data_IF_949680814998
#
_entry.id   IF_949680814998
#
_cell.length_a   1.000
_cell.length_b   1.000
_cell.length_c   1.000
_cell.angle_alpha   90.00
_cell.angle_beta   90.00
_cell.angle_gamma   90.00
#
_symmetry.space_group_name_H-M   'P 1'
#
loop_
_entity.id
_entity.type
_entity.pdbx_description
1 polymer ?
#
# COMPACT_ATOMS: atom_id res chain seq x y z
N UNK A 1 49.03 -3.76 0.95
CA UNK A 1 48.65 -2.55 -0.45
C UNK A 1 47.38 -2.49 -0.55
N UNK A 2 46.21 -3.44 -0.28
CA UNK A 2 44.71 -3.03 -0.46
C UNK A 2 44.26 -1.98 1.23
N UNK A 3 44.74 -1.87 1.72
CA UNK A 3 44.22 -1.61 2.62
C UNK A 3 45.25 -0.03 3.25
N UNK A 4 46.34 0.42 2.42
CA UNK A 4 46.67 1.41 2.31
C UNK A 4 45.99 2.12 1.35
N UNK A 5 45.73 1.44 0.16
CA UNK A 5 44.25 2.37 -0.71
C UNK A 5 43.18 2.99 0.30
N UNK A 6 42.43 1.92 0.85
CA UNK A 6 41.31 2.35 1.23
C UNK A 6 41.44 3.32 2.27
N UNK A 7 42.35 3.60 2.81
CA UNK A 7 42.91 4.61 3.64
C UNK A 7 42.83 6.11 2.92
N UNK A 8 44.17 6.10 1.62
CA UNK A 8 44.12 7.08 0.79
C UNK A 8 42.55 7.18 0.22
N UNK A 9 41.61 6.43 0.12
CA UNK A 9 40.43 6.50 -0.65
C UNK A 9 39.43 7.65 -0.34
N UNK A 10 39.61 7.21 1.70
CA UNK A 10 38.76 7.87 2.62
C UNK A 10 39.36 8.99 2.94
N UNK A 11 40.50 8.97 2.73
CA UNK A 11 41.33 10.61 2.93
C UNK A 11 40.86 11.46 1.49
N UNK A 12 40.76 10.96 0.42
CA UNK A 12 40.25 11.97 -0.33
C UNK A 12 38.72 12.34 -0.51
N UNK A 13 37.78 11.20 -0.03
CA UNK A 13 36.54 11.50 0.50
C UNK A 13 36.40 12.42 1.50
N UNK A 14 37.00 12.35 2.80
CA UNK A 14 36.71 13.13 3.66
C UNK A 14 37.22 14.78 3.31
N UNK A 15 38.24 14.48 2.70
CA UNK A 15 38.68 16.17 1.96
C UNK A 15 38.30 17.18 0.95
N UNK A 16 37.34 15.79 -0.23
CA UNK A 16 36.54 16.73 -0.67
C UNK A 16 35.35 16.94 0.00
N UNK A 17 34.68 16.04 0.73
CA UNK A 17 33.37 16.51 1.69
C UNK A 17 33.76 17.75 2.66
N UNK A 18 34.80 17.76 3.00
CA UNK A 18 35.18 19.59 3.53
C UNK A 18 35.36 20.32 2.62
N UNK A 19 35.48 20.26 1.49
CA UNK A 19 35.82 20.90 0.46
C UNK A 19 34.39 21.81 0.19
N UNK A 20 33.32 20.72 0.08
CA UNK A 20 31.72 20.99 -0.12
C UNK A 20 31.09 21.71 0.66
N UNK A 21 31.74 21.06 1.90
CA UNK A 21 30.81 22.10 3.25
C UNK A 21 31.27 23.85 3.26
N UNK A 22 32.55 23.90 3.25
CA UNK A 22 33.33 25.09 3.06
C UNK A 22 32.50 25.77 1.81
N UNK A 23 32.01 25.41 0.76
CA UNK A 23 31.59 25.77 -0.58
C UNK A 23 30.36 26.10 -0.27
N UNK A 24 29.49 25.39 0.61
CA UNK A 24 27.80 25.40 0.82
C UNK A 24 27.58 26.27 1.80
N UNK A 25 29.17 26.43 2.72
CA UNK A 25 28.90 27.69 3.79
C UNK A 25 28.95 29.58 3.39
N UNK A 26 30.34 29.12 2.57
CA UNK A 26 30.63 30.30 1.74
C UNK A 26 29.22 30.93 0.39
N UNK A 27 28.41 30.13 -0.02
CA UNK A 27 27.05 30.37 -0.88
C UNK A 27 26.01 31.07 0.47
N UNK A 28 26.03 30.08 1.27
CA UNK A 28 25.27 30.45 2.28
C UNK A 28 25.17 32.02 2.95
N UNK A 29 26.67 32.46 3.15
CA UNK A 29 27.06 33.40 3.75
C UNK A 29 26.71 34.77 2.23
N UNK A 30 26.92 34.16 0.92
CA UNK A 30 26.27 35.08 -0.10
C UNK A 30 25.14 35.19 -0.41
N UNK A 31 24.05 34.30 -0.16
CA UNK A 31 22.86 34.42 -0.14
C UNK A 31 22.47 35.29 1.35
N UNK A 32 22.69 35.30 2.23
CA UNK A 32 22.20 35.99 3.49
C UNK A 32 22.70 37.54 3.42
N UNK A 33 23.98 37.71 2.50
CA UNK A 33 24.45 38.91 2.40
C UNK A 33 23.28 39.77 1.06
N UNK A 34 22.90 38.81 -0.09
CA UNK A 34 22.09 39.79 -0.79
C UNK A 34 20.98 39.73 -0.12
N UNK A 35 20.36 38.93 0.55
CA UNK A 35 18.77 39.14 1.32
C UNK A 35 19.38 40.05 2.65
N UNK A 36 20.25 40.35 2.53
CA UNK A 36 20.45 41.77 3.52
C UNK A 36 20.44 43.21 3.07
N UNK A 37 20.94 43.29 1.41
CA UNK A 37 20.65 44.22 0.66
C UNK A 37 19.69 44.27 0.02
N UNK A 38 18.90 43.24 0.35
CA UNK A 38 17.71 43.27 -0.56
C UNK A 38 16.81 43.80 0.45
N UNK A 39 16.48 43.50 1.66
CA UNK A 39 15.89 44.10 3.06
C UNK A 39 16.62 45.54 3.44
N UNK A 40 17.78 45.78 2.69
CA UNK A 40 18.11 47.13 3.14
C UNK A 40 17.43 48.18 1.69
N UNK A 41 17.41 47.66 0.26
CA UNK A 41 16.64 48.33 -0.41
C UNK A 41 15.20 48.47 -0.37
N UNK A 42 14.67 47.27 0.09
CA UNK A 42 12.91 47.65 0.54
C UNK A 42 12.78 48.70 1.97
N UNK A 43 14.18 48.52 2.81
CA UNK A 43 13.84 50.15 3.43
C UNK A 43 14.14 51.37 3.08
N UNK A 44 15.17 51.44 1.79
CA UNK A 44 15.01 52.66 1.53
C UNK A 44 14.23 52.77 0.25
N UNK A 45 13.61 51.71 -0.05
CA UNK A 45 12.25 52.12 -1.15
C UNK A 45 11.16 52.30 -0.25
N UNK A 46 10.71 52.00 0.60
CA UNK A 46 9.48 52.17 1.67
C UNK A 46 9.82 53.61 2.69
N UNK A 47 11.27 54.11 2.95
CA UNK A 47 11.56 55.24 3.22
C UNK A 47 11.13 56.38 2.05
N UNK A 48 11.70 55.82 0.95
CA UNK A 48 11.42 56.88 -0.32
C UNK A 48 9.94 56.92 -0.03
N UNK A 49 9.00 56.33 -0.41
CA UNK A 49 8.01 56.03 -0.74
C UNK A 49 7.04 56.88 0.49
N UNK A 50 7.53 56.54 1.81
CA UNK A 50 6.65 57.44 2.95
C UNK A 50 7.05 58.95 3.21
N UNK A 51 8.03 59.50 1.80
CA UNK A 51 8.16 60.73 1.74
C UNK A 51 7.80 61.58 0.43
N UNK A 52 6.88 60.77 -0.11
CA UNK A 52 6.66 61.07 -1.21
C UNK A 52 5.09 60.79 -2.01
N UNK A 53 4.02 61.61 -2.22
CA UNK A 53 3.18 61.97 -2.45
C UNK A 53 1.92 61.32 -2.31
N UNK A 54 1.26 62.04 -1.31
CA UNK A 54 -0.18 62.45 -1.24
C UNK A 54 -0.17 63.55 -2.26
N UNK A 55 -0.55 63.51 -3.70
CA UNK A 55 -0.89 64.41 -4.62
C UNK A 55 -1.68 66.32 -4.09
N UNK A 56 -0.91 66.41 -3.44
CA UNK A 56 -1.92 67.64 -2.95
C UNK A 56 -0.92 68.70 -3.48
N UNK A 57 -1.37 68.98 -5.21
CA UNK A 57 -0.92 69.94 -6.12
C UNK A 57 0.11 69.96 -6.96
N UNK A 58 -0.46 69.29 -7.93
CA UNK A 58 0.72 68.87 -9.08
C UNK A 58 -0.68 69.53 -9.90
N UNK A 59 -0.19 70.75 -10.71
CA UNK A 59 -0.91 71.93 -11.39
C UNK A 59 -1.84 71.22 -12.65
N UNK A 60 -3.59 72.27 -13.04
CA UNK A 60 -3.96 72.02 -14.06
C UNK A 60 -3.30 71.60 -15.18
N UNK A 61 -3.38 70.25 -15.36
CA UNK A 61 -3.45 69.47 -16.15
C UNK A 61 -4.00 68.35 -16.39
N UNK A 62 -4.70 67.89 -17.67
CA UNK A 62 -5.73 66.55 -17.59
C UNK A 62 -5.38 66.03 -17.95
N UNK A 63 -5.31 64.76 -16.57
CA UNK A 63 -4.80 63.53 -16.57
C UNK A 63 -5.99 62.18 -16.23
N UNK A 64 -5.65 61.52 -17.24
CA UNK A 64 -7.12 60.37 -17.39
C UNK A 64 -6.29 59.01 -17.42
N UNK A 65 -7.21 58.85 -16.43
CA UNK A 65 -6.89 56.94 -15.52
C UNK A 65 -7.83 56.19 -16.44
N UNK A 66 -7.14 55.34 -16.87
CA UNK A 66 -7.57 54.16 -18.09
C UNK A 66 -7.43 52.44 -17.72
N UNK A 67 -8.04 51.83 -17.53
CA UNK A 67 -8.37 50.05 -16.99
C UNK A 67 -7.50 49.66 -18.14
N UNK A 68 -6.27 49.21 -18.42
CA UNK A 68 -5.63 48.29 -18.84
C UNK A 68 -5.70 46.97 -18.98
N UNK A 69 -6.36 46.14 -17.84
CA UNK A 69 -5.83 45.10 -17.44
C UNK A 69 -6.72 44.24 -16.56
N UNK A 70 -7.31 43.29 -16.24
CA UNK A 70 -7.89 42.54 -15.08
C UNK A 70 -6.97 41.36 -15.09
N UNK A 71 -5.73 41.84 -14.17
CA UNK A 71 -4.81 40.56 -13.77
C UNK A 71 -5.44 39.28 -13.07
N UNK A 72 -6.37 39.70 -12.16
CA UNK A 72 -6.91 38.50 -11.10
C UNK A 72 -7.89 39.01 -10.62
N UNK A 73 -9.06 37.68 -10.29
CA UNK A 73 -9.92 37.96 -9.45
C UNK A 73 -10.57 36.61 -8.66
N UNK A 74 -10.84 36.81 -7.42
CA UNK A 74 -11.13 36.16 -6.51
C UNK A 74 -12.48 35.99 -5.80
N UNK A 75 -13.01 35.19 -5.97
CA UNK A 75 -14.55 34.85 -5.13
C UNK A 75 -14.21 34.62 -4.08
N UNK A 76 -15.40 35.28 -2.92
CA UNK A 76 -15.36 35.59 -1.17
C UNK A 76 -16.75 34.90 -1.26
N UNK A 77 -17.14 33.71 -0.51
CA UNK A 77 -18.23 33.82 -0.01
C UNK A 77 -17.97 33.82 1.71
N UNK A 78 -18.53 35.20 1.99
CA UNK A 78 -18.57 35.84 3.40
C UNK A 78 -20.11 35.45 3.82
N UNK A 79 -20.10 35.33 4.65
CA UNK A 79 -21.84 35.55 5.78
C UNK A 79 -23.00 36.42 5.38
N UNK A 80 -22.60 37.45 4.84
CA UNK A 80 -23.30 38.33 4.14
C UNK A 80 -23.53 38.79 2.72
N UNK A 81 -22.79 37.70 1.86
CA UNK A 81 -23.28 37.87 0.48
C UNK A 81 -21.73 37.29 -0.51
N UNK A 82 -21.66 36.96 -1.47
CA UNK A 82 -20.82 36.65 -2.60
C UNK A 82 -20.39 37.95 -2.95
N UNK A 83 -18.71 38.02 -2.39
CA UNK A 83 -17.96 39.23 -2.75
C UNK A 83 -16.72 38.92 -3.68
N UNK A 84 -16.43 39.43 -4.75
CA UNK A 84 -15.80 39.16 -5.99
C UNK A 84 -14.57 41.08 -5.78
N UNK A 85 -13.52 40.24 -5.54
CA UNK A 85 -12.76 41.10 -5.03
C UNK A 85 -11.45 40.69 -7.20
N UNK A 86 -11.29 41.98 -7.30
CA UNK A 86 -10.39 42.21 -8.91
C UNK A 86 -8.94 42.78 -8.35
N UNK A 87 -7.76 42.47 -9.27
CA UNK A 87 -6.50 43.12 -9.03
C UNK A 87 -6.57 43.89 -10.43
N UNK A 88 -6.58 45.23 -10.67
CA UNK A 88 -7.22 46.13 -11.85
C UNK A 88 -5.58 46.41 -11.74
N UNK A 89 -5.28 46.34 -13.12
CA UNK A 89 -4.13 46.99 -13.63
C UNK A 89 -4.80 48.98 -14.31
N UNK A 90 -4.17 49.51 -14.15
CA UNK A 90 -4.79 51.02 -14.90
C UNK A 90 -3.11 51.67 -15.19
N UNK A 91 -3.42 52.71 -16.34
CA UNK A 91 -2.84 53.39 -16.85
C UNK A 91 -3.27 55.03 -16.98
N UNK A 92 -2.01 55.19 -16.30
CA UNK A 92 -2.87 56.98 -16.35
C UNK A 92 -1.74 57.63 -17.45
N UNK A 93 -2.36 58.42 -17.80
CA UNK A 93 -1.94 59.23 -19.54
C UNK A 93 -2.19 60.94 -19.01
N UNK A 94 -0.95 61.38 -19.52
CA UNK A 94 -0.88 62.98 -19.45
C UNK A 94 -1.25 63.35 -20.54
N UNK A 95 -2.36 63.93 -20.63
CA UNK A 95 -3.01 64.11 -21.64
C UNK A 95 -2.80 65.73 -22.80
N UNK A 96 -1.87 66.30 -21.63
CA UNK A 96 -1.07 68.05 -21.73
C UNK A 96 0.30 67.35 -22.83
N UNK A 97 0.63 66.46 -22.26
CA UNK A 97 2.30 65.55 -22.79
C UNK A 97 2.50 64.24 -23.18
N UNK A 98 1.21 63.55 -24.40
CA UNK A 98 1.43 62.10 -24.15
C UNK A 98 2.68 61.21 -24.65
N UNK A 99 3.98 62.19 -25.43
CA UNK A 99 4.97 61.65 -25.45
C UNK A 99 6.30 61.91 -24.87
N UNK A 100 6.14 62.98 -23.78
CA UNK A 100 7.13 62.85 -22.92
C UNK A 100 7.79 62.03 -21.80
N UNK A 101 6.70 61.34 -21.50
CA UNK A 101 6.81 60.12 -20.74
C UNK A 101 6.18 58.85 -20.23
N UNK A 102 6.71 57.43 -20.52
CA UNK A 102 5.84 56.42 -20.90
C UNK A 102 5.03 56.45 -19.70
N UNK A 103 3.19 55.77 -20.03
CA UNK A 103 2.69 56.11 -19.32
C UNK A 103 2.57 55.06 -17.87
N UNK A 104 2.46 55.79 -17.02
CA UNK A 104 2.53 54.91 -15.58
C UNK A 104 1.25 54.26 -15.21
N UNK A 105 1.80 52.88 -14.98
CA UNK A 105 0.97 51.78 -14.73
C UNK A 105 1.20 51.53 -13.05
N UNK A 106 -0.32 51.03 -12.52
CA UNK A 106 -0.14 50.78 -11.62
C UNK A 106 -1.15 49.80 -10.73
N UNK A 107 -1.30 48.41 -10.27
CA UNK A 107 -1.91 47.62 -9.92
C UNK A 107 -3.22 48.14 -8.48
N UNK A 108 -4.27 47.69 -8.47
CA UNK A 108 -5.16 48.42 -7.48
C UNK A 108 -6.17 47.41 -7.40
N UNK A 109 -6.33 46.38 -5.87
CA UNK A 109 -7.43 45.87 -6.09
C UNK A 109 -8.46 46.74 -5.50
N UNK A 110 -10.40 45.77 -6.19
CA UNK A 110 -11.23 46.78 -5.90
C UNK A 110 -12.09 45.89 -5.97
N UNK A 111 -13.15 45.63 -5.08
CA UNK A 111 -14.27 44.97 -4.68
C UNK A 111 -15.18 45.36 -5.25
N UNK A 112 -16.33 44.47 -5.60
CA UNK A 112 -17.55 44.33 -6.56
C UNK A 112 -18.65 43.20 -5.55
N UNK A 113 -19.56 43.94 -5.20
CA UNK A 113 -20.34 43.16 -4.92
C UNK A 113 -21.47 42.02 -5.95
N UNK A 114 -21.43 42.04 -7.26
CA UNK A 114 -22.10 40.89 -8.07
C UNK A 114 -20.71 41.14 -9.43
N UNK A 115 -21.12 40.42 -10.07
CA UNK A 115 -19.99 39.83 -11.54
C UNK A 115 -20.46 41.12 -12.99
N UNK A 116 -21.83 41.53 -12.56
CA UNK A 116 -22.36 42.70 -13.16
C UNK A 116 -21.69 43.61 -13.11
N UNK A 117 -21.50 44.30 -12.10
CA UNK A 117 -21.24 45.41 -11.38
C UNK A 117 -19.31 45.46 -11.99
N UNK A 118 -18.30 44.17 -11.77
CA UNK A 118 -17.00 44.31 -12.06
C UNK A 118 -17.41 44.49 -13.81
N UNK A 119 -18.22 43.84 -14.83
CA UNK A 119 -18.40 43.77 -15.99
C UNK A 119 -18.88 44.96 -16.58
N UNK A 120 -19.48 46.13 -16.03
CA UNK A 120 -19.62 47.38 -16.24
C UNK A 120 -18.94 48.55 -16.06
N UNK A 121 -17.98 48.20 -14.94
CA UNK A 121 -16.91 48.75 -14.57
C UNK A 121 -15.73 49.16 -15.36
N UNK A 122 -15.77 47.65 -15.90
CA UNK A 122 -14.53 47.22 -16.88
C UNK A 122 -15.03 47.56 -18.23
N UNK A 123 -16.39 47.53 -18.45
CA UNK A 123 -16.75 48.36 -20.21
C UNK A 123 -16.89 49.96 -20.05
N UNK A 124 -17.29 50.19 -19.28
CA UNK A 124 -17.07 52.26 -18.87
C UNK A 124 -15.84 52.83 -19.71
N UNK A 125 -14.80 52.43 -19.38
CA UNK A 125 -13.17 52.57 -19.40
C UNK A 125 -12.86 52.13 -20.67
N UNK A 126 -13.29 51.39 -21.26
CA UNK A 126 -12.50 50.51 -22.55
C UNK A 126 -13.48 50.50 -23.40
N UNK A 127 -13.82 50.70 -24.76
CA UNK A 127 -14.71 50.76 -25.90
C UNK A 127 -14.16 48.97 -26.46
N UNK A 128 -13.67 48.43 -25.83
CA UNK A 128 -13.49 47.25 -26.28
C UNK A 128 -13.16 46.18 -24.92
N UNK A 129 -14.09 44.91 -24.87
CA UNK A 129 -14.58 44.25 -23.11
C UNK A 129 -13.40 43.87 -22.97
N UNK A 130 -12.40 44.05 -21.78
CA UNK A 130 -11.29 43.77 -21.13
C UNK A 130 -11.31 42.15 -21.17
N UNK A 131 -10.69 41.15 -21.37
CA UNK A 131 -10.87 39.88 -21.23
C UNK A 131 -10.37 39.12 -19.45
N UNK A 132 -11.28 38.76 -18.65
CA UNK A 132 -11.63 38.15 -17.35
C UNK A 132 -10.73 37.22 -17.15
N UNK A 133 -10.13 36.78 -16.61
CA UNK A 133 -8.97 35.76 -15.61
C UNK A 133 -10.24 35.24 -15.41
N UNK A 134 -9.63 33.39 -15.11
CA UNK A 134 -10.49 32.62 -14.41
C UNK A 134 -10.39 33.08 -13.31
N UNK A 135 -11.62 32.82 -12.08
CA UNK A 135 -10.96 32.95 -10.33
C UNK A 135 -10.29 31.84 -10.23
N UNK A 136 -9.35 33.20 -9.04
CA UNK A 136 -8.37 32.38 -8.14
C UNK A 136 -9.00 31.66 -7.30
N UNK A 137 -8.48 30.92 -6.53
CA UNK A 137 -8.62 30.10 -5.48
C UNK A 137 -9.42 30.87 -4.06
N UNK A 138 -10.22 30.77 -3.86
CA UNK A 138 -10.50 31.43 -2.66
C UNK A 138 -9.54 31.32 -1.23
N UNK A 139 -9.38 32.41 -0.16
CA UNK A 139 -8.35 31.82 0.74
C UNK A 139 -8.60 30.56 1.53
N UNK A 140 -9.75 30.95 1.53
CA UNK A 140 -10.08 29.31 2.36
C UNK A 140 -10.09 27.86 1.38
N UNK A 141 -10.24 28.18 -0.02
CA UNK A 141 -9.58 26.94 -0.70
C UNK A 141 -8.60 26.56 -0.54
N UNK A 142 -7.74 27.81 -0.64
CA UNK A 142 -6.15 27.68 -0.60
C UNK A 142 -5.69 27.10 0.57
N UNK A 143 -6.21 27.51 1.59
CA UNK A 143 -5.78 27.03 2.89
C UNK A 143 -6.33 25.47 3.31
N UNK A 144 -7.05 25.22 2.93
CA UNK A 144 -7.74 23.70 2.82
C UNK A 144 -6.78 22.93 1.66
N UNK A 145 -6.24 23.26 0.39
CA UNK A 145 -5.22 22.57 -0.28
C UNK A 145 -3.84 22.65 0.53
N UNK A 146 -3.43 23.48 1.07
CA UNK A 146 -2.13 23.49 1.55
C UNK A 146 -2.15 22.74 3.00
N UNK A 147 -2.97 22.91 3.47
CA UNK A 147 -3.51 21.89 4.62
C UNK A 147 -3.11 19.78 4.01
N UNK A 148 -4.29 20.01 3.04
CA UNK A 148 -3.98 18.67 2.55
C UNK A 148 -2.46 18.27 1.81
N UNK A 149 -2.26 19.29 0.99
CA UNK A 149 -0.47 19.15 0.54
C UNK A 149 0.10 18.65 2.08
N UNK A 150 0.26 19.30 3.20
CA UNK A 150 0.53 19.37 4.22
C UNK A 150 1.03 18.11 4.37
N UNK A 151 -0.26 17.35 4.54
CA UNK A 151 -0.08 16.02 5.19
C UNK A 151 -0.15 15.05 4.38
N UNK A 152 -0.34 14.77 3.32
CA UNK A 152 0.60 14.17 2.30
C UNK A 152 2.06 14.17 2.36
N UNK A 153 2.35 15.19 2.31
CA UNK A 153 4.41 15.21 2.23
C UNK A 153 4.02 14.25 4.02
N UNK A 154 3.49 14.86 4.57
CA UNK A 154 4.01 13.98 6.35
C UNK A 154 3.53 12.93 6.07
N UNK A 155 2.53 12.37 4.89
CA UNK A 155 2.12 10.80 5.17
C UNK A 155 3.06 10.12 4.13
N UNK A 156 3.97 10.42 3.12
CA UNK A 156 5.07 10.22 2.00
C UNK A 156 6.18 10.28 3.15
N UNK A 157 6.25 11.10 3.88
CA UNK A 157 7.64 10.70 4.47
C UNK A 157 7.79 9.23 5.37
N UNK A 158 6.70 9.79 6.22
CA UNK A 158 6.76 9.16 7.15
C UNK A 158 6.64 7.50 6.59
N UNK A 159 6.47 7.25 5.08
CA UNK A 159 5.75 6.10 4.28
C UNK A 159 7.36 5.53 4.23
N UNK A 160 8.53 6.55 3.44
CA UNK A 160 9.41 6.95 3.17
C UNK A 160 10.53 6.26 4.23
N UNK A 161 10.15 6.63 5.32
CA UNK A 161 11.09 6.45 6.74
C UNK A 161 10.77 5.03 7.39
N UNK A 162 9.90 4.35 7.01
CA UNK A 162 9.04 2.81 6.93
C UNK A 162 9.54 2.00 6.09
N UNK A 163 9.60 2.57 4.77
CA UNK A 163 10.47 1.72 3.54
C UNK A 163 12.08 1.32 3.58
N UNK A 164 12.43 2.09 4.03
CA UNK A 164 13.74 2.75 4.37
C UNK A 164 14.24 1.43 5.83
N UNK A 165 13.74 1.55 6.55
CA UNK A 165 13.50 0.73 7.86
C UNK A 165 13.86 -0.66 7.51
N UNK A 166 12.55 -1.24 6.66
CA UNK A 166 11.76 -2.25 6.15
C UNK A 166 13.39 -2.95 4.89
N UNK A 167 13.54 -2.04 4.07
CA UNK A 167 14.99 -2.27 3.48
C UNK A 167 15.88 -2.46 4.28
N UNK A 168 16.50 -1.74 5.18
CA UNK A 168 17.65 -2.68 6.02
C UNK A 168 17.46 -3.21 6.92
N UNK A 169 16.19 -4.11 7.20
CA UNK A 169 15.93 -4.75 8.12
C UNK A 169 16.10 -5.90 7.49
N UNK A 170 15.71 -6.14 5.75
CA UNK A 170 15.97 -6.80 4.72
C UNK A 170 16.94 -7.63 4.45
N UNK A 171 17.66 -6.26 4.33
CA UNK A 171 19.03 -6.41 4.03
C UNK A 171 20.12 -7.26 5.17
N UNK A 172 19.73 -6.88 6.34
CA UNK A 172 20.58 -7.18 7.64
C UNK A 172 19.86 -8.69 7.65
N UNK A 173 18.65 -9.16 6.85
CA UNK A 173 18.25 -10.60 7.21
C UNK A 173 18.82 -11.58 5.74
N UNK A 174 19.13 -10.96 4.90
CA UNK A 174 19.80 -11.68 4.00
C UNK A 174 21.36 -11.78 3.89
N UNK A 175 21.89 -10.86 4.55
CA UNK A 175 23.84 -10.78 4.74
C UNK A 175 23.44 -11.81 6.12
N UNK A 176 22.61 -11.72 7.27
CA UNK A 176 22.58 -12.92 8.49
C UNK A 176 22.38 -14.58 7.69
N UNK A 177 21.74 -14.51 6.39
CA UNK A 177 21.40 -16.12 5.89
C UNK A 177 22.37 -16.19 4.74
N UNK A 178 23.49 -15.30 3.94
CA UNK A 178 24.25 -15.52 3.89
C UNK A 178 25.54 -16.04 4.69
N UNK A 179 25.25 -15.20 5.36
CA UNK A 179 26.91 -15.65 6.48
C UNK A 179 26.01 -17.26 7.21
N UNK A 180 24.95 -17.13 7.57
CA UNK A 180 24.67 -18.72 8.02
C UNK A 180 25.09 -20.05 6.62
N UNK A 181 24.63 -19.50 5.73
CA UNK A 181 25.28 -20.52 4.64
C UNK A 181 26.83 -20.44 4.38
N UNK A 182 27.58 -19.73 4.25
CA UNK A 182 28.85 -19.67 4.16
C UNK A 182 29.19 -20.33 5.27
N UNK A 183 28.63 -20.19 6.99
CA UNK A 183 29.51 -21.20 8.05
C UNK A 183 28.71 -22.41 7.58
N UNK A 184 27.86 -23.36 7.25
CA UNK A 184 27.49 -24.48 6.86
C UNK A 184 28.46 -24.68 5.84
N UNK A 185 28.56 -23.84 4.63
CA UNK A 185 29.25 -24.68 3.70
C UNK A 185 31.00 -25.02 4.18
N UNK A 186 31.03 -23.94 4.88
CA UNK A 186 32.59 -24.00 5.53
C UNK A 186 32.82 -25.12 6.82
N UNK A 187 31.88 -25.52 7.56
CA UNK A 187 31.52 -26.59 8.03
C UNK A 187 31.33 -28.38 7.62
N UNK A 188 30.47 -27.65 6.58
CA UNK A 188 30.33 -29.28 5.42
C UNK A 188 32.09 -29.20 4.45
N UNK A 189 32.99 -28.20 3.92
CA UNK A 189 33.57 -28.22 3.74
C UNK A 189 35.02 -28.58 4.36
N UNK A 190 35.08 -28.44 5.71
CA UNK A 190 36.14 -28.78 6.53
C UNK A 190 35.52 -31.00 6.79
N UNK A 191 34.28 -30.83 7.04
CA UNK A 191 34.01 -32.62 6.95
C UNK A 191 34.35 -33.48 5.74
N UNK A 192 34.38 -32.77 4.51
CA UNK A 192 35.05 -32.63 2.81
C UNK A 192 36.87 -33.36 3.23
N UNK A 193 37.11 -32.13 4.04
CA UNK A 193 38.64 -32.26 4.15
C UNK A 193 38.89 -33.59 5.23
N UNK A 194 38.03 -34.14 6.22
CA UNK A 194 38.29 -35.11 6.78
C UNK A 194 38.17 -36.37 6.01
N UNK A 195 37.64 -36.76 4.43
CA UNK A 195 38.07 -37.44 4.14
C UNK A 195 37.60 -38.90 3.41
N UNK A 196 35.76 -38.43 4.75
CA UNK A 196 34.83 -38.83 4.27
C UNK A 196 34.28 -39.23 2.76
N UNK A 197 34.83 -39.66 1.61
CA UNK A 197 34.14 -40.14 0.14
C UNK A 197 34.46 -39.32 -1.02
N UNK A 198 35.22 -39.26 -1.34
CA UNK A 198 36.57 -39.15 -2.40
C UNK A 198 35.84 -39.46 -3.71
N UNK A 199 35.07 -40.26 -3.59
CA UNK A 199 34.43 -41.00 -4.82
C UNK A 199 32.90 -40.19 -5.18
N UNK A 200 32.07 -39.90 -4.58
CA UNK A 200 30.72 -39.22 -4.46
C UNK A 200 31.45 -37.66 -4.59
N UNK A 201 32.44 -36.61 -4.18
CA UNK A 201 32.92 -36.08 -4.45
C UNK A 201 33.34 -36.13 -6.04
N UNK A 202 34.04 -36.78 -6.41
CA UNK A 202 34.19 -36.56 -8.08
C UNK A 202 33.06 -36.68 -8.63
N UNK A 203 32.02 -37.31 -8.39
CA UNK A 203 31.07 -37.92 -9.29
C UNK A 203 30.27 -36.25 -9.13
N UNK A 204 30.22 -35.63 -7.80
CA UNK A 204 29.37 -34.30 -7.44
C UNK A 204 30.17 -33.07 -7.82
N UNK A 205 31.17 -33.42 -7.75
CA UNK A 205 32.18 -32.05 -8.66
C UNK A 205 31.65 -32.54 -10.72
N UNK A 206 31.27 -33.47 -10.88
CA UNK A 206 31.33 -33.77 -12.51
C UNK A 206 30.00 -32.98 -12.84
N UNK A 207 29.05 -33.26 -11.72
CA UNK A 207 27.59 -32.84 -11.72
C UNK A 207 27.18 -31.67 -11.81
N UNK A 208 28.67 -30.88 -10.52
CA UNK A 208 28.42 -29.59 -10.45
C UNK A 208 28.93 -28.55 -11.74
N UNK A 209 30.10 -29.54 -11.95
CA UNK A 209 31.01 -28.57 -13.41
C UNK A 209 30.15 -28.67 -14.81
N UNK A 210 28.70 -29.53 -14.98
CA UNK A 210 27.74 -29.89 -15.85
C UNK A 210 26.78 -28.53 -15.34
N UNK A 211 26.77 -28.60 -14.18
CA UNK A 211 25.49 -27.24 -14.07
C UNK A 211 26.06 -26.05 -14.51
N UNK A 212 27.03 -26.14 -14.03
CA UNK A 212 28.17 -24.51 -14.12
C UNK A 212 28.45 -24.48 -15.29
N UNK A 213 28.34 -24.86 -16.13
CA UNK A 213 28.65 -24.94 -17.90
C UNK A 213 26.92 -24.63 -18.62
N UNK A 214 26.25 -25.36 -17.63
CA UNK A 214 24.84 -25.08 -18.62
C UNK A 214 24.87 -23.76 -17.64
N UNK A 215 24.62 -23.18 -16.79
CA UNK A 215 24.16 -21.81 -16.35
C UNK A 215 25.11 -21.28 -16.94
N UNK A 216 26.45 -21.26 -17.15
CA UNK A 216 27.34 -20.27 -18.27
C UNK A 216 26.29 -20.13 -19.17
N UNK A 217 26.26 -21.39 -20.16
CA UNK A 217 25.62 -21.07 -21.44
C UNK A 217 24.18 -20.17 -21.16
N UNK A 218 23.62 -20.81 -20.70
CA UNK A 218 22.06 -19.55 -20.36
C UNK A 218 22.49 -18.54 -20.30
N UNK A 219 23.02 -18.01 -19.18
CA UNK A 219 24.09 -16.43 -19.03
C UNK A 219 24.01 -16.22 -20.26
N UNK A 220 25.09 -16.54 -21.09
CA UNK A 220 25.83 -16.44 -21.99
C UNK A 220 24.33 -15.70 -23.34
N UNK A 221 23.50 -16.86 -23.52
CA UNK A 221 22.22 -17.00 -24.35
C UNK A 221 21.29 -15.66 -23.76
N UNK A 222 21.14 -15.17 -22.44
CA UNK A 222 20.55 -14.17 -21.78
C UNK A 222 21.07 -12.93 -22.35
N UNK A 223 22.23 -12.99 -21.92
CA UNK A 223 23.29 -11.66 -22.54
C UNK A 223 23.13 -10.88 -23.86
N UNK A 224 23.36 -11.94 -24.93
CA UNK A 224 23.15 -12.26 -26.17
C UNK A 224 21.71 -11.56 -26.76
N UNK A 225 20.52 -12.25 -26.22
CA UNK A 225 19.33 -11.59 -26.10
C UNK A 225 19.14 -9.97 -25.77
N UNK A 226 19.34 -9.96 -24.57
CA UNK A 226 19.51 -8.56 -24.35
C UNK A 226 20.19 -7.69 -25.27
N UNK A 227 21.37 -8.13 -25.61
CA UNK A 227 22.28 -7.27 -26.89
C UNK A 227 21.55 -7.16 -28.24
N UNK A 228 20.81 -8.43 -28.32
CA UNK A 228 19.83 -8.09 -29.59
C UNK A 228 18.88 -7.36 -29.80
N UNK A 229 18.15 -7.48 -28.54
CA UNK A 229 16.85 -6.72 -27.94
C UNK A 229 17.38 -5.06 -27.66
N UNK A 230 18.36 -4.57 -27.32
CA UNK A 230 19.44 -3.48 -27.20
C UNK A 230 19.32 -3.04 -28.50
N UNK A 231 20.14 -3.51 -29.41
CA UNK A 231 20.35 -3.45 -30.82
C UNK A 231 19.23 -2.91 -31.85
N UNK A 232 18.13 -4.16 -31.64
CA UNK A 232 17.05 -3.57 -32.37
C UNK A 232 15.95 -2.04 -31.77
N UNK A 233 15.93 -1.64 -30.72
CA UNK A 233 15.87 -0.76 -29.93
C UNK A 233 16.26 0.60 -29.96
N UNK A 234 17.88 0.23 -29.93
CA UNK A 234 18.83 1.13 -30.65
C UNK A 234 18.57 1.65 -31.96
N UNK A 235 18.09 0.63 -32.89
CA UNK A 235 18.05 1.05 -34.31
C UNK A 235 16.77 1.93 -34.67
N UNK A 236 15.22 1.00 -33.88
CA UNK A 236 14.42 1.88 -34.20
C UNK A 236 14.21 3.66 -33.79
N UNK A 237 15.01 3.58 -31.80
CA UNK A 237 15.18 4.62 -31.55
C UNK A 237 16.33 5.91 -32.63
N UNK A 238 17.28 5.27 -33.59
CA UNK A 238 17.57 6.00 -34.25
C UNK A 238 16.61 5.65 -35.29
N UNK A 239 15.70 5.38 -36.09
CA UNK A 239 15.15 5.15 -37.14
C UNK A 239 13.71 6.36 -36.80
N UNK A 240 13.06 6.51 -35.57
CA UNK A 240 12.41 7.41 -34.83
C UNK A 240 13.36 8.25 -34.72
N UNK A 241 14.40 9.13 -34.75
CA UNK A 241 15.25 10.15 -34.92
C UNK A 241 14.99 10.71 -36.19
N UNK A 242 15.44 9.79 -37.14
CA UNK A 242 15.54 9.90 -38.64
C UNK A 242 14.60 10.30 -39.35
N UNK A 243 13.11 9.91 -39.02
CA UNK A 243 12.37 10.54 -39.95
C UNK A 243 10.97 11.23 -38.99
N UNK A 244 10.79 12.15 -39.45
CA UNK A 244 9.34 13.22 -39.39
C UNK A 244 8.68 12.49 -37.89
N UNK A 245 9.47 12.56 -36.78
CA UNK A 245 9.25 11.61 -35.87
C UNK A 245 7.92 11.80 -34.70
N UNK A 246 7.65 13.48 -34.32
CA UNK A 246 6.94 13.90 -33.57
C UNK A 246 5.50 13.83 -34.29
N UNK A 247 5.09 13.51 -35.34
CA UNK A 247 3.87 13.30 -35.96
C UNK A 247 3.26 11.81 -35.59
N UNK A 248 4.41 10.72 -35.76
CA UNK A 248 4.02 9.36 -35.66
C UNK A 248 3.85 9.06 -34.05
N UNK A 249 5.13 9.55 -33.56
CA UNK A 249 5.35 9.44 -31.64
C UNK A 249 3.71 9.58 -31.28
N UNK A 250 3.23 10.99 -31.78
CA UNK A 250 1.86 11.40 -31.16
C UNK A 250 0.44 10.58 -31.63
N UNK A 251 0.88 10.02 -32.69
CA UNK A 251 0.19 9.21 -33.07
C UNK A 251 0.14 7.86 -32.61
N UNK A 252 1.03 7.32 -32.48
CA UNK A 252 1.58 5.68 -31.35
C UNK A 252 1.04 6.21 -30.26
N UNK A 253 0.93 7.31 -29.59
CA UNK A 253 0.72 7.60 -28.26
C UNK A 253 -1.21 7.59 -28.06
N UNK A 254 -1.37 8.31 -29.27
CA UNK A 254 -3.05 8.24 -28.93
C UNK A 254 -3.55 6.75 -29.14
N UNK A 255 -3.00 5.90 -29.99
CA UNK A 255 -3.48 4.28 -30.49
C UNK A 255 -3.09 3.55 -29.12
N UNK A 256 -1.82 4.05 -28.33
CA UNK A 256 -1.50 3.01 -26.77
C UNK A 256 -2.49 3.41 -25.80
N UNK A 257 -2.90 4.83 -26.13
CA UNK A 257 -3.54 5.13 -24.93
C UNK A 257 -4.82 4.76 -25.17
N UNK A 258 -5.64 4.75 -26.53
CA UNK A 258 -6.86 4.25 -26.53
C UNK A 258 -7.01 2.19 -26.86
N UNK A 259 -5.65 2.05 -26.38
CA UNK A 259 -5.68 0.44 -26.51
C UNK A 259 -5.60 -0.14 -24.79
N UNK A 260 -4.74 0.83 -24.31
CA UNK A 260 -4.85 0.67 -22.56
C UNK A 260 -6.43 0.88 -22.43
N UNK A 261 -7.09 2.51 -22.32
CA UNK A 261 -8.61 2.30 -22.65
C UNK A 261 -9.45 1.83 -22.56
N UNK A 262 -9.29 1.02 -23.51
CA UNK A 262 -10.11 0.03 -24.27
C UNK A 262 -9.96 -1.34 -23.23
N UNK A 263 -8.41 -1.80 -23.52
CA UNK A 263 -8.00 -2.93 -22.53
C UNK A 263 -8.41 -2.52 -20.39
N UNK A 264 -8.64 -1.77 -20.28
CA UNK A 264 -9.19 -0.99 -19.09
C UNK A 264 -11.12 -1.14 -19.09
N UNK A 265 -11.18 -1.17 -20.08
CA UNK A 265 -12.97 -1.11 -20.36
C UNK A 265 -12.96 -2.60 -20.12
N UNK A 266 -12.60 -3.54 -21.01
CA UNK A 266 -12.64 -5.04 -20.81
C UNK A 266 -12.10 -5.70 -19.88
N UNK A 267 -11.29 -5.08 -18.60
CA UNK A 267 -11.02 -5.64 -17.60
C UNK A 267 -12.06 -5.40 -16.67
N UNK A 268 -12.56 -3.96 -16.74
CA UNK A 268 -13.59 -3.85 -15.79
C UNK A 268 -15.11 -4.30 -16.05
N UNK A 269 -15.38 -4.54 -17.85
CA UNK A 269 -16.76 -5.45 -17.68
C UNK A 269 -16.38 -7.08 -17.32
N UNK A 270 -14.95 -7.24 -17.96
CA UNK A 270 -14.77 -8.33 -16.65
C UNK A 270 -14.96 -8.67 -15.54
N UNK A 271 -14.27 -8.09 -14.61
CA UNK A 271 -14.58 -8.01 -13.37
C UNK A 271 -15.80 -7.68 -12.71
N UNK A 272 -16.61 -6.90 -13.51
CA UNK A 272 -17.78 -6.95 -12.93
C UNK A 272 -19.11 -8.00 -13.58
N UNK A 273 -18.30 -8.81 -14.41
CA UNK A 273 -19.22 -10.43 -14.76
C UNK A 273 -18.73 -11.25 -13.77
N UNK A 274 -17.24 -11.28 -14.01
CA UNK A 274 -16.88 -12.34 -12.84
C UNK A 274 -17.86 -12.29 -11.00
N UNK A 275 -17.88 -10.33 -10.39
CA UNK A 275 -18.43 -10.18 -9.32
C UNK A 275 -19.85 -10.79 -9.25
N UNK A 276 -20.74 -10.47 -10.51
CA UNK A 276 -21.94 -10.74 -10.71
C UNK A 276 -22.01 -12.32 -10.94
N UNK A 277 -21.43 -12.92 -11.57
CA UNK A 277 -20.93 -14.65 -11.01
C UNK A 277 -21.01 -15.08 -9.77
N UNK A 278 -19.93 -14.37 -9.10
CA UNK A 278 -19.30 -14.72 -7.82
C UNK A 278 -20.54 -14.91 -6.93
N UNK A 279 -21.47 -13.83 -7.19
CA UNK A 279 -22.80 -13.32 -6.25
C UNK A 279 -23.67 -14.19 -6.44
N UNK A 280 -23.76 -14.57 -7.87
CA UNK A 280 -24.87 -15.62 -8.37
C UNK A 280 -24.39 -17.27 -7.65
N UNK A 281 -23.16 -17.45 -7.89
CA UNK A 281 -22.51 -18.37 -7.06
C UNK A 281 -23.15 -18.40 -5.72
N UNK A 282 -22.87 -17.27 -4.71
CA UNK A 282 -22.97 -17.03 -3.42
C UNK A 282 -24.96 -17.41 -3.22
N UNK A 283 -25.47 -16.49 -4.04
CA UNK A 283 -26.97 -16.54 -4.02
C UNK A 283 -27.18 -18.62 -3.86
N UNK A 284 -26.93 -18.86 -5.14
CA UNK A 284 -26.87 -20.77 -4.91
C UNK A 284 -27.02 -20.84 -4.14
N UNK A 285 -25.92 -21.56 -3.51
CA UNK A 285 -24.91 -21.82 -2.14
C UNK A 285 -25.69 -21.74 -1.27
N UNK A 286 -25.98 -20.27 -1.14
CA UNK A 286 -27.23 -20.01 0.12
C UNK A 286 -28.54 -21.08 -0.12
N UNK A 287 -29.04 -20.92 -0.94
CA UNK A 287 -30.32 -21.65 -1.44
C UNK A 287 -30.24 -23.07 -1.36
N UNK A 288 -28.99 -23.97 -1.77
CA UNK A 288 -28.68 -25.08 -1.42
C UNK A 288 -28.64 -25.79 0.08
N UNK A 289 -27.65 -24.20 0.66
CA UNK A 289 -27.70 -24.73 2.33
C UNK A 289 -29.16 -24.77 2.81
N UNK A 290 -30.09 -23.67 2.86
CA UNK A 290 -31.19 -23.54 3.02
C UNK A 290 -32.12 -24.60 2.97
N UNK A 291 -31.99 -25.31 1.68
CA UNK A 291 -32.55 -26.51 1.27
C UNK A 291 -32.12 -27.75 2.27
N UNK A 292 -30.96 -28.00 2.37
CA UNK A 292 -30.17 -28.81 3.20
C UNK A 292 -31.04 -28.72 4.81
N UNK A 293 -31.41 -27.27 5.49
CA UNK A 293 -31.73 -27.40 6.96
C UNK A 293 -33.39 -27.85 6.66
N UNK A 294 -34.08 -27.56 5.53
CA UNK A 294 -35.37 -27.69 5.46
C UNK A 294 -35.47 -29.25 5.34
N UNK A 295 -34.67 -30.10 4.44
CA UNK A 295 -34.54 -31.05 4.60
C UNK A 295 -34.37 -31.92 6.11
N UNK A 296 -33.41 -31.73 6.53
CA UNK A 296 -32.92 -32.25 8.71
C UNK A 296 -33.62 -31.96 9.24
N UNK A 297 -34.70 -31.15 8.97
CA UNK A 297 -35.96 -30.58 9.55
C UNK A 297 -37.40 -31.43 9.77
N UNK A 298 -37.46 -31.87 8.47
CA UNK A 298 -38.38 -32.52 7.79
C UNK A 298 -38.48 -33.86 7.81
N UNK A 299 -36.80 -34.91 8.16
CA UNK A 299 -36.36 -35.61 8.30
C UNK A 299 -36.51 -35.60 10.15
N UNK A 300 -35.79 -34.60 10.78
CA UNK A 300 -36.01 -35.12 12.17
C UNK A 300 -37.63 -34.76 12.28
N UNK A 301 -38.76 -34.16 11.53
CA UNK A 301 -40.26 -34.46 12.04
C UNK A 301 -40.39 -35.30 11.97
N UNK A 302 -40.22 -36.81 10.96
CA UNK A 302 -40.89 -37.81 10.57
C UNK A 302 -40.16 -39.13 11.26
N UNK A 303 -38.86 -38.85 11.87
CA UNK A 303 -38.13 -39.52 13.31
C UNK A 303 -38.49 -38.97 14.27
N UNK A 304 -39.24 -38.15 14.56
CA UNK A 304 -39.91 -37.75 16.29
C UNK A 304 -41.46 -38.23 16.06
N UNK A 305 -41.91 -38.23 14.83
CA UNK A 305 -43.35 -38.90 14.05
C UNK A 305 -42.88 -40.31 14.65
N UNK A 306 -42.29 -40.99 14.05
CA UNK A 306 -41.70 -42.44 14.11
C UNK A 306 -41.10 -42.92 15.65
N UNK A 307 -40.87 -42.49 16.25
CA UNK A 307 -40.52 -42.51 17.29
C UNK A 307 -41.67 -42.32 18.44
N UNK A 308 -42.89 -41.26 18.30
CA UNK A 308 -43.62 -41.37 19.04
C UNK A 308 -45.08 -42.53 18.99
N UNK A 309 -45.02 -43.02 17.58
CA UNK A 309 -45.21 -44.09 16.91
C UNK A 309 -44.71 -44.96 17.43
N UNK A 310 -43.65 -45.56 17.79
CA UNK A 310 -42.89 -46.79 18.43
C UNK A 310 -42.96 -46.63 19.61
N UNK A 311 -43.21 -45.68 20.40
CA UNK A 311 -43.10 -45.58 22.28
C UNK A 311 -44.68 -46.03 22.32
N UNK A 312 -45.67 -45.14 21.40
CA UNK A 312 -46.93 -45.69 22.14
C UNK A 312 -47.46 -47.44 21.37
N UNK A 313 -46.69 -47.58 20.52
CA UNK A 313 -46.41 -49.27 20.25
C UNK A 313 -45.93 -49.81 21.33
N UNK A 314 -44.66 -49.78 21.72
CA UNK A 314 -44.26 -50.39 23.56
C UNK A 314 -45.32 -50.15 24.43
N UNK A 315 -45.66 -48.84 24.29
CA UNK A 315 -46.36 -48.73 25.61
C UNK A 315 -47.99 -49.46 25.36
N UNK A 316 -48.53 -49.72 24.87
CA UNK A 316 -49.62 -50.36 24.18
C UNK A 316 -49.16 -51.97 24.38
N UNK A 317 -47.86 -52.29 24.28
CA UNK A 317 -47.79 -53.93 24.36
C UNK A 317 -47.28 -54.31 25.58
N UNK A 318 -46.99 -53.16 26.32
CA UNK A 318 -46.43 -53.28 27.81
C UNK A 318 -47.67 -53.49 28.47
N UNK A 319 -48.42 -52.36 27.78
CA UNK A 319 -50.13 -52.66 28.85
C UNK A 319 -51.12 -53.71 28.55
N UNK A 320 -50.73 -54.60 27.31
CA UNK A 320 -51.35 -55.64 26.82
C UNK A 320 -50.33 -56.78 27.42
N UNK A 321 -49.42 -56.37 28.68
CA UNK A 321 -48.60 -57.66 28.77
C UNK A 321 -47.79 -59.03 28.37
N UNK A 322 -47.25 -58.90 27.24
CA UNK A 322 -46.71 -59.79 26.20
C UNK A 322 -45.32 -58.80 25.44
N UNK A 323 -44.23 -59.84 26.18
CA UNK A 323 -42.60 -59.88 25.88
C UNK A 323 -42.17 -59.65 27.37
N UNK A 324 -41.32 -60.68 27.65
CA UNK A 324 -40.20 -60.74 28.40
C UNK A 324 -39.19 -60.81 27.24
N UNK A 325 -37.53 -60.26 27.39
CA UNK A 325 -36.37 -60.20 26.54
C UNK A 325 -36.36 -59.53 25.55
N UNK A 326 -36.11 -58.56 26.18
CA UNK A 326 -34.97 -57.76 24.85
C UNK A 326 -33.86 -57.58 25.40
N UNK A 327 -33.04 -58.08 25.93
CA UNK A 327 -31.32 -57.96 25.74
C UNK A 327 -30.70 -57.91 24.17
N UNK A 328 -30.51 -56.46 23.50
CA UNK A 328 -30.01 -56.27 22.32
C UNK A 328 -28.69 -56.10 22.51
N UNK A 329 -27.87 -57.13 22.78
CA UNK A 329 -26.55 -57.25 22.18
C UNK A 329 -26.98 -57.26 20.74
N UNK A 330 -26.46 -56.22 19.94
CA UNK A 330 -26.02 -56.35 18.58
C UNK A 330 -24.74 -56.55 18.31
N UNK A 331 -24.57 -58.00 18.14
CA UNK A 331 -23.22 -58.39 17.65
C UNK A 331 -23.21 -57.92 15.97
N UNK A 332 -22.47 -57.57 15.46
CA UNK A 332 -22.35 -57.64 14.20
C UNK A 332 -21.50 -56.00 13.44
N UNK A 333 -21.46 -55.40 14.51
CA UNK A 333 -21.06 -54.00 14.29
C UNK A 333 -19.61 -53.45 15.01
N UNK A 334 -19.02 -54.20 15.88
CA UNK A 334 -18.59 -53.74 17.06
C UNK A 334 -17.57 -53.15 18.06
N UNK A 335 -16.52 -53.64 16.17
CA UNK A 335 -15.14 -52.84 16.71
C UNK A 335 -15.23 -51.34 16.40
N UNK A 336 -15.64 -51.01 15.15
CA UNK A 336 -15.21 -49.40 14.57
C UNK A 336 -15.87 -48.83 15.67
N UNK A 337 -17.11 -48.78 16.84
CA UNK A 337 -17.76 -48.74 17.26
C UNK A 337 -17.27 -48.33 18.78
N UNK A 338 -16.77 -49.94 19.32
CA UNK A 338 -15.72 -49.95 20.17
C UNK A 338 -14.45 -48.70 19.80
N UNK A 339 -13.66 -49.07 19.13
CA UNK A 339 -12.32 -47.81 18.40
C UNK A 339 -13.34 -46.39 18.80
N UNK A 340 -14.73 -45.94 18.29
CA UNK A 340 -14.57 -44.79 18.11
C UNK A 340 -15.07 -44.37 19.71
N UNK A 341 -15.76 -45.41 20.62
CA UNK A 341 -15.76 -45.21 21.88
C UNK A 341 -14.56 -44.96 22.80
N UNK A 342 -13.77 -45.76 22.44
CA UNK A 342 -12.31 -46.00 23.11
C UNK A 342 -11.51 -44.56 22.97
N UNK A 343 -11.43 -43.51 21.24
CA UNK A 343 -10.72 -42.87 21.25
C UNK A 343 -11.75 -41.81 21.87
N UNK A 344 -12.79 -41.52 21.89
CA UNK A 344 -13.45 -40.33 22.64
C UNK A 344 -12.97 -40.52 23.90
N UNK A 345 -13.58 -41.58 24.30
CA UNK A 345 -12.68 -42.27 26.46
C UNK A 345 -11.59 -41.19 26.59
N UNK A 346 -10.72 -41.70 25.54
CA UNK A 346 -8.89 -41.57 25.11
C UNK A 346 -8.63 -39.76 25.64
N UNK A 347 -9.70 -38.99 24.20
CA UNK A 347 -9.74 -37.99 24.14
C UNK A 347 -10.02 -37.16 26.04
N UNK A 348 -11.11 -37.10 26.41
CA UNK A 348 -11.52 -37.00 27.39
C UNK A 348 -10.99 -37.23 28.64
N UNK A 349 -9.78 -38.80 28.70
CA UNK A 349 -9.07 -39.12 29.80
C UNK A 349 -7.74 -37.95 29.84
N UNK A 350 -7.27 -37.07 28.64
CA UNK A 350 -6.36 -36.76 28.74
C UNK A 350 -6.46 -34.65 29.43
N UNK A 351 -7.83 -34.69 29.10
CA UNK A 351 -8.51 -33.31 29.59
C UNK A 351 -9.10 -33.75 30.87
N UNK A 352 -9.67 -34.24 31.91
CA UNK A 352 -9.76 -34.66 32.91
C UNK A 352 -9.17 -34.32 34.11
N UNK A 353 -10.05 -34.22 35.19
CA UNK A 353 -9.10 -33.89 36.21
C UNK A 353 -8.82 -35.56 37.08
N UNK A 354 -7.73 -35.47 38.20
CA UNK A 354 -7.49 -37.02 39.09
C UNK A 354 -8.67 -37.73 38.93
N UNK A 355 -9.87 -37.53 39.47
CA UNK A 355 -11.22 -38.64 40.08
C UNK A 355 -11.65 -38.80 39.06
N UNK A 356 -11.78 -37.98 38.05
CA UNK A 356 -12.58 -38.36 36.76
C UNK A 356 -12.02 -39.50 35.76
N UNK A 357 -10.35 -39.49 35.98
CA UNK A 357 -9.05 -40.35 35.39
C UNK A 357 -9.58 -41.45 35.87
N UNK A 358 -9.26 -41.50 37.12
CA UNK A 358 -9.92 -43.22 37.59
C UNK A 358 -10.70 -43.99 37.28
N UNK A 359 -11.72 -43.54 37.35
CA UNK A 359 -13.31 -44.05 36.48
C UNK A 359 -13.28 -44.19 34.96
N UNK A 360 -12.71 -43.54 34.78
CA UNK A 360 -11.96 -43.63 32.86
C UNK A 360 -11.34 -44.81 32.60
N UNK A 361 -9.93 -45.00 33.65
CA UNK A 361 -9.06 -45.88 33.51
C UNK A 361 -9.66 -47.45 33.77
N UNK A 362 -10.11 -47.25 34.49
CA UNK A 362 -11.16 -48.57 34.44
C UNK A 362 -12.34 -49.57 33.25
N UNK A 363 -13.18 -47.94 33.01
CA UNK A 363 -13.31 -48.31 32.05
C UNK A 363 -12.76 -48.43 30.27
N UNK A 364 -11.44 -47.80 30.35
CA UNK A 364 -10.60 -48.05 29.38
C UNK A 364 -9.77 -50.07 29.40
N UNK A 365 -9.67 -50.32 30.61
CA UNK A 365 -8.97 -50.75 31.03
C UNK A 365 -10.14 -52.36 30.85
N UNK A 366 -11.40 -52.37 30.81
CA UNK A 366 -11.79 -53.32 30.65
C UNK A 366 -12.59 -53.49 29.10
N UNK A 367 -12.87 -52.33 28.41
CA UNK A 367 -12.57 -52.32 26.60
C UNK A 367 -11.47 -52.71 26.21
N UNK A 368 -10.59 -52.46 26.80
CA UNK A 368 -8.73 -53.22 26.74
C UNK A 368 -8.72 -54.79 26.58
N UNK A 369 -9.75 -55.02 27.77
CA UNK A 369 -9.60 -56.49 28.54
C UNK A 369 -8.10 -56.27 29.17
N UNK A 370 -7.59 -55.34 29.98
CA UNK A 370 -6.49 -56.26 30.90
C UNK A 370 -6.76 -56.54 31.82
N UNK A 371 -5.82 -57.69 31.75
CA UNK A 371 -6.25 -58.49 32.86
C UNK A 371 -5.36 -58.16 34.37
N UNK A 372 -5.96 -58.36 35.85
CA UNK A 372 -5.80 -58.10 36.84
C UNK A 372 -4.49 -58.03 37.36
N UNK A 373 -3.17 -58.29 36.59
CA UNK A 373 -2.10 -58.36 36.68
C UNK A 373 -1.95 -56.75 36.20
N UNK A 374 -2.40 -56.65 34.87
CA UNK A 374 -2.36 -55.21 34.10
C UNK A 374 -2.72 -54.08 34.77
N UNK A 375 -3.66 -54.23 35.22
CA UNK A 375 -4.38 -53.46 36.14
C UNK A 375 -3.35 -52.84 37.56
N UNK A 376 -3.26 -53.72 38.26
CA UNK A 376 -2.39 -53.80 39.70
C UNK A 376 -1.13 -53.27 39.34
N UNK A 377 -0.02 -53.62 37.92
CA UNK A 377 0.83 -52.85 37.38
C UNK A 377 0.87 -51.17 37.06
N UNK A 378 -0.57 -51.04 36.44
CA UNK A 378 -0.63 -49.88 36.48
C UNK A 378 -1.21 -48.81 37.50
N UNK A 379 -1.82 -49.29 38.86
CA UNK A 379 -2.02 -48.76 39.61
C UNK A 379 -0.60 -48.61 40.67
N UNK A 380 0.52 -49.48 40.46
CA UNK A 380 1.38 -49.68 41.13
C UNK A 380 2.58 -47.81 40.56
N UNK A 381 2.49 -48.14 39.21
CA UNK A 381 2.87 -47.31 38.25
C UNK A 381 2.56 -45.80 38.87
N UNK A 382 1.54 -45.88 39.02
CA UNK A 382 0.37 -44.22 39.37
C UNK A 382 1.16 -43.79 41.05
N UNK A 383 1.34 -45.06 42.07
CA UNK A 383 1.74 -44.43 43.10
C UNK A 383 3.32 -43.97 43.02
N UNK A 384 4.27 -44.33 41.83
CA UNK A 384 5.39 -44.12 41.89
C UNK A 384 5.38 -42.63 41.55
N UNK A 385 4.92 -42.65 40.50
CA UNK A 385 4.74 -41.18 40.02
C UNK A 385 4.29 -40.31 40.87
N UNK A 386 3.45 -40.16 41.80
CA UNK A 386 2.50 -39.71 42.45
C UNK A 386 3.55 -39.23 43.57
N UNK A 387 4.46 -40.14 43.90
CA UNK A 387 5.53 -40.15 45.03
C UNK A 387 6.78 -39.50 44.33
N UNK A 388 6.98 -39.25 43.30
CA UNK A 388 7.92 -38.56 42.79
C UNK A 388 7.48 -36.99 42.61
N UNK A 389 6.11 -36.64 43.01
CA UNK A 389 5.42 -35.62 43.12
C UNK A 389 5.42 -34.64 44.22
N UNK A 390 5.97 -35.24 45.32
CA UNK A 390 6.04 -34.88 46.80
C UNK A 390 7.84 -35.42 47.16
#
# INVERSE_FOLDING_TARGET
DANSKYKSLLKMAKERIQDQEEELEALRAETQRLREQAEGDEKEEANAKFSMDEPDNVGEGETSTSIVKVCQRVKTEETDGEEIWALLEFEISNLDMPDAFPPKRYKKWRKFDTESELKDFIRRDTGEPLNLPPYSLSPKQSSKIEEKAKHSVSQVTEEFRRFRVRAEVQRKQTDAQIRDLQSSNMHNATRRIEGEDVEKELEQARTDHAQLELLKTEMAAQEAQWKEAYDVLMAENNALKSSGSEALLAAQWRQRYEACLAEKEDLSSRLQMEVEKSEEAAEQRRKVDAGKYEMKYRDLKESFRLYRKKAKEIFEAQQRGDVAMLNVVPDGGSEEAKLSYLRNLMVNYLSSDAAVKEHMEGAIGTILKFSDEDREKIGKKKLENEAWLF
#
